data_IF_848151803537
#
_entry.id   IF_848151803537
#
_cell.length_a   1.000
_cell.length_b   1.000
_cell.length_c   1.000
_cell.angle_alpha   90.00
_cell.angle_beta   90.00
_cell.angle_gamma   90.00
#
_symmetry.space_group_name_H-M   'P 1'
#
loop_
_entity.id
_entity.type
_entity.pdbx_description
1 polymer ?
#
# COMPACT_ATOMS: atom_id res chain seq x y z
N UNK A 1 -22.44 45.50 50.80
CA UNK A 1 -21.58 44.93 50.51
C UNK A 1 -21.61 43.47 50.55
N UNK A 2 -21.70 42.60 49.34
CA UNK A 2 -22.10 41.53 49.11
C UNK A 2 -22.99 40.78 48.14
N UNK A 3 -23.58 41.44 46.97
CA UNK A 3 -23.79 41.30 45.53
C UNK A 3 -24.04 41.44 44.43
N UNK A 4 -22.60 41.82 44.30
CA UNK A 4 -22.10 42.17 42.93
C UNK A 4 -21.12 41.15 42.55
N UNK A 5 -20.94 39.55 43.47
CA UNK A 5 -19.88 38.71 42.72
C UNK A 5 -20.31 37.54 42.15
N UNK A 6 -21.90 37.50 41.87
CA UNK A 6 -22.61 36.52 40.84
C UNK A 6 -22.47 36.29 39.83
N UNK A 7 -22.66 37.91 39.05
CA UNK A 7 -22.71 38.05 37.67
C UNK A 7 -21.17 37.87 37.06
N UNK A 8 -19.81 37.81 37.80
CA UNK A 8 -19.04 37.67 37.19
C UNK A 8 -18.00 36.28 36.87
N UNK A 9 -18.75 35.21 37.67
CA UNK A 9 -18.86 33.73 37.64
C UNK A 9 -19.39 32.70 36.54
N UNK A 10 -20.52 33.31 36.14
CA UNK A 10 -21.18 32.85 34.58
C UNK A 10 -20.26 33.55 33.62
N UNK A 11 -19.77 34.83 33.33
CA UNK A 11 -19.02 35.23 32.25
C UNK A 11 -17.60 34.97 32.21
N UNK A 12 -17.01 33.77 32.75
CA UNK A 12 -15.74 33.69 32.62
C UNK A 12 -15.91 31.63 32.28
N UNK A 13 -17.30 31.33 32.51
CA UNK A 13 -17.07 30.22 32.33
C UNK A 13 -17.65 29.83 30.84
N UNK A 14 -18.02 30.92 30.01
CA UNK A 14 -17.27 30.24 28.39
C UNK A 14 -15.99 30.37 28.46
N UNK A 15 -15.60 29.57 28.63
CA UNK A 15 -13.89 29.09 28.74
C UNK A 15 -14.51 28.34 27.22
N UNK A 16 -14.05 28.59 26.27
CA UNK A 16 -13.74 28.12 24.98
C UNK A 16 -14.12 26.43 25.42
N UNK A 17 -14.89 25.42 25.29
CA UNK A 17 -14.94 24.46 25.08
C UNK A 17 -15.27 24.46 23.60
N UNK A 18 -13.99 25.02 22.91
CA UNK A 18 -13.82 24.42 21.71
C UNK A 18 -13.50 22.98 21.13
N UNK A 19 -15.14 22.53 21.16
CA UNK A 19 -14.76 20.54 21.18
C UNK A 19 -13.95 21.01 19.59
N UNK A 20 -12.91 20.24 19.75
CA UNK A 20 -12.13 19.81 18.92
C UNK A 20 -12.58 19.07 18.37
N UNK A 21 -12.69 19.76 17.14
CA UNK A 21 -13.35 19.10 15.64
C UNK A 21 -12.82 16.98 15.62
N UNK A 22 -13.72 16.39 15.75
CA UNK A 22 -13.02 14.84 15.94
C UNK A 22 -13.30 14.91 14.04
N UNK A 23 -13.23 15.26 13.11
CA UNK A 23 -13.11 15.79 11.83
C UNK A 23 -11.86 16.61 11.35
N UNK A 24 -11.09 16.12 9.92
CA UNK A 24 -10.24 16.85 9.28
C UNK A 24 -10.87 16.55 7.58
N UNK A 25 -10.43 17.73 7.13
CA UNK A 25 -10.57 18.26 5.28
C UNK A 25 -9.22 17.20 5.07
N UNK A 26 -9.57 16.22 4.38
CA UNK A 26 -8.09 15.94 3.50
C UNK A 26 -8.49 16.00 1.61
N UNK A 27 -7.71 16.62 0.63
CA UNK A 27 -7.50 16.71 -0.43
C UNK A 27 -6.46 15.77 -1.09
N UNK A 28 -7.09 15.65 -2.30
CA UNK A 28 -6.13 14.66 -3.61
C UNK A 28 -6.04 15.62 -4.78
N UNK A 29 -4.98 16.01 -5.12
CA UNK A 29 -4.67 16.61 -6.81
C UNK A 29 -4.73 15.35 -7.56
N UNK A 30 -5.57 15.27 -8.35
CA UNK A 30 -5.41 14.38 -9.65
C UNK A 30 -4.41 14.65 -11.03
N UNK A 31 -3.89 13.67 -12.00
CA UNK A 31 -3.19 14.19 -12.69
C UNK A 31 -2.19 14.37 -12.75
N UNK A 32 -0.94 14.15 -13.86
CA UNK A 32 0.22 14.67 -13.83
C UNK A 32 0.02 16.16 -14.20
N UNK A 33 0.86 17.03 -13.93
CA UNK A 33 1.04 18.71 -13.87
C UNK A 33 2.21 19.01 -14.15
N UNK A 34 2.43 19.92 -14.10
CA UNK A 34 3.65 20.89 -13.51
C UNK A 34 3.63 21.41 -12.42
N UNK A 35 4.63 21.84 -11.58
CA UNK A 35 4.92 22.10 -9.88
C UNK A 35 3.94 23.53 -9.96
N UNK A 36 3.91 24.21 -10.95
CA UNK A 36 3.89 25.73 -11.19
C UNK A 36 1.91 25.51 -11.26
N UNK A 37 1.39 24.34 -11.79
CA UNK A 37 -0.17 25.17 -12.35
C UNK A 37 -0.96 24.29 -10.27
N UNK A 38 0.20 23.86 -9.72
CA UNK A 38 -0.19 23.23 -8.36
C UNK A 38 -0.72 24.88 -7.27
N UNK A 39 -0.18 25.83 -7.84
CA UNK A 39 -0.55 27.16 -6.99
C UNK A 39 -2.12 27.28 -6.90
N UNK A 40 -2.64 27.06 -8.12
CA UNK A 40 -3.92 27.56 -8.30
C UNK A 40 -5.29 26.57 -7.38
N UNK A 41 -4.62 25.05 -7.33
CA UNK A 41 -5.26 24.36 -6.90
C UNK A 41 -5.23 24.32 -5.45
N UNK A 42 -4.09 24.32 -5.07
CA UNK A 42 -3.50 24.70 -3.33
C UNK A 42 -4.53 25.52 -3.51
N UNK A 43 -4.90 26.96 -3.87
CA UNK A 43 -5.77 28.42 -3.19
C UNK A 43 -7.22 27.55 -3.42
N UNK A 44 -7.40 26.70 -4.26
CA UNK A 44 -8.80 26.06 -4.28
C UNK A 44 -8.63 25.02 -3.71
N UNK A 45 -7.98 24.46 -2.62
CA UNK A 45 -8.44 23.45 -1.81
C UNK A 45 -8.78 24.39 -0.32
N UNK A 46 -7.73 25.47 -0.09
CA UNK A 46 -7.85 26.29 0.30
C UNK A 46 -9.35 27.11 1.01
N UNK A 47 -9.76 27.55 -0.36
CA UNK A 47 -11.17 27.49 -0.28
C UNK A 47 -12.30 26.96 -0.01
N UNK A 48 -11.94 25.47 0.00
CA UNK A 48 -13.18 24.36 0.51
C UNK A 48 -12.70 23.96 1.95
N UNK A 49 -11.50 24.91 2.34
CA UNK A 49 -11.31 24.33 3.61
C UNK A 49 -10.98 23.37 4.42
N UNK A 50 -9.96 22.70 3.55
CA UNK A 50 -9.00 21.32 3.33
C UNK A 50 -7.69 21.99 4.11
N UNK A 51 -7.93 20.94 4.97
CA UNK A 51 -6.33 20.82 6.24
C UNK A 51 -5.00 20.07 6.10
N UNK A 52 -5.34 19.41 4.77
CA UNK A 52 -4.12 18.66 4.26
C UNK A 52 -4.18 17.97 2.69
N UNK A 53 -3.57 18.14 1.98
CA UNK A 53 -3.28 18.61 0.99
C UNK A 53 -2.01 17.37 0.05
N UNK A 54 -2.55 16.34 -0.49
CA UNK A 54 -1.70 15.58 -1.11
C UNK A 54 -1.71 15.70 -2.85
N UNK A 55 -0.35 16.21 -3.50
CA UNK A 55 0.02 16.25 -4.38
C UNK A 55 0.44 14.83 -5.37
N UNK A 56 -0.21 15.73 -7.04
CA UNK A 56 0.20 14.34 -7.61
C UNK A 56 2.38 14.30 -7.60
N UNK A 57 2.57 13.03 -7.51
CA UNK A 57 3.98 12.79 -8.28
C UNK A 57 4.31 13.68 -8.80
N UNK A 58 5.74 14.14 -8.54
CA UNK A 58 6.79 14.75 -9.57
C UNK A 58 7.83 14.27 -9.86
N UNK A 59 7.85 13.64 -11.86
CA UNK A 59 8.76 13.37 -11.73
C UNK A 59 9.78 13.92 -12.46
N UNK A 60 10.97 13.61 -12.69
CA UNK A 60 12.11 14.24 -13.04
C UNK A 60 11.74 15.19 -14.35
N UNK A 61 11.38 14.67 -14.97
CA UNK A 61 11.00 15.12 -16.34
C UNK A 61 10.24 16.41 -16.57
N UNK A 62 9.47 16.59 -15.42
CA UNK A 62 8.62 17.48 -14.58
C UNK A 62 8.83 18.93 -13.78
N UNK A 63 10.22 18.28 -13.38
CA UNK A 63 10.59 19.38 -12.49
C UNK A 63 12.02 20.38 -13.17
N UNK A 64 11.86 21.27 -13.39
CA UNK A 64 12.79 21.96 -13.66
C UNK A 64 14.10 22.45 -13.18
N UNK A 65 13.47 22.25 -11.34
CA UNK A 65 14.88 22.45 -10.04
C UNK A 65 13.56 22.01 -8.69
N UNK A 66 14.47 21.49 -8.21
CA UNK A 66 14.18 20.72 -7.14
C UNK A 66 14.06 22.20 -6.17
N UNK A 67 14.64 22.94 -6.01
CA UNK A 67 14.70 24.24 -5.01
C UNK A 67 13.66 24.91 -5.52
N UNK A 68 13.88 25.08 -6.60
CA UNK A 68 12.81 26.11 -7.15
C UNK A 68 10.99 25.30 -6.77
N UNK A 69 10.93 24.06 -6.93
CA UNK A 69 9.54 23.18 -6.64
C UNK A 69 9.40 23.61 -4.92
N UNK A 70 10.53 23.46 -4.14
CA UNK A 70 10.35 23.36 -2.70
C UNK A 70 9.66 24.58 -2.62
N UNK A 71 10.72 25.39 -3.34
CA UNK A 71 10.28 27.14 -2.84
C UNK A 71 8.62 27.27 -3.26
N UNK A 72 8.27 27.30 -4.49
CA UNK A 72 6.72 26.95 -5.35
C UNK A 72 5.62 26.52 -4.02
N UNK A 73 6.27 25.56 -3.61
CA UNK A 73 5.09 24.85 -2.74
C UNK A 73 4.76 24.93 -1.20
N UNK A 74 6.01 25.57 -0.60
CA UNK A 74 6.25 25.86 0.24
C UNK A 74 5.65 27.65 0.13
N UNK A 75 5.68 28.14 -0.83
CA UNK A 75 5.28 29.63 -0.91
C UNK A 75 3.90 29.22 -0.44
N UNK A 76 3.44 28.41 -1.48
CA UNK A 76 1.71 27.80 -1.87
C UNK A 76 1.19 27.66 -0.49
N UNK A 77 1.64 26.45 0.46
CA UNK A 77 1.07 26.02 1.17
C UNK A 77 0.86 27.39 2.40
N UNK A 78 1.99 28.03 2.70
CA UNK A 78 2.09 29.60 3.37
C UNK A 78 1.20 30.17 3.14
N UNK A 79 0.35 30.22 1.84
CA UNK A 79 -0.44 31.70 1.37
C UNK A 79 -1.82 31.07 1.78
N UNK A 80 -1.71 29.63 0.82
CA UNK A 80 -3.12 28.69 1.45
C UNK A 80 -3.76 28.39 2.68
N UNK A 81 -2.35 28.31 3.99
CA UNK A 81 -2.86 27.59 5.55
C UNK A 81 -3.41 26.67 5.86
N UNK A 82 -2.85 25.58 4.31
CA UNK A 82 -2.55 24.32 4.47
C UNK A 82 -1.59 23.60 4.39
N UNK A 83 -1.52 21.89 5.00
CA UNK A 83 -0.63 21.37 4.92
C UNK A 83 -0.52 20.36 3.45
N UNK A 84 0.77 20.84 3.30
CA UNK A 84 1.01 20.30 1.65
C UNK A 84 1.75 18.67 1.63
N UNK A 85 1.08 17.60 0.82
CA UNK A 85 2.63 16.66 0.59
C UNK A 85 2.79 16.82 -0.79
N UNK A 86 3.93 16.23 -0.77
CA UNK A 86 4.88 16.52 -1.81
C UNK A 86 5.93 14.93 -2.20
N UNK A 87 5.61 14.20 -3.01
CA UNK A 87 6.47 13.39 -3.51
C UNK A 87 7.21 13.79 -4.74
N UNK A 88 8.57 14.09 -4.85
CA UNK A 88 10.14 14.16 -5.30
C UNK A 88 10.81 13.61 -5.60
N UNK A 89 11.67 13.65 -6.54
CA UNK A 89 12.80 13.02 -6.85
C UNK A 89 14.28 14.21 -6.50
N UNK A 90 15.21 13.66 -6.07
CA UNK A 90 16.24 14.68 -5.54
C UNK A 90 17.61 13.70 -6.02
N UNK A 91 18.35 14.11 -6.83
CA UNK A 91 19.76 13.94 -7.06
C UNK A 91 20.64 14.15 -6.30
N UNK A 92 21.31 13.20 -5.35
CA UNK A 92 22.34 13.68 -4.14
C UNK A 92 23.61 12.73 -4.85
N UNK A 93 25.02 13.26 -4.02
CA UNK A 93 25.72 12.02 -3.90
C UNK A 93 26.41 11.59 -2.58
N UNK A 94 25.97 10.47 -2.83
CA UNK A 94 26.28 9.08 -1.84
C UNK A 94 27.41 8.34 -2.12
N UNK A 95 27.74 7.53 -1.33
CA UNK A 95 29.25 7.35 -0.89
C UNK A 95 30.03 6.36 -2.14
N UNK A 96 28.65 5.61 -2.84
CA UNK A 96 29.14 5.01 -4.46
C UNK A 96 28.71 6.01 -5.48
N UNK A 97 28.48 7.08 -5.47
CA UNK A 97 28.34 8.21 -7.10
C UNK A 97 27.17 9.08 -6.51
N UNK A 98 26.76 9.84 -8.01
CA UNK A 98 25.61 10.02 -7.96
C UNK A 98 24.17 9.26 -7.76
N UNK A 99 23.30 8.85 -7.09
CA UNK A 99 22.24 8.57 -6.53
C UNK A 99 20.78 10.01 -6.67
N UNK A 100 19.93 8.91 -7.25
CA UNK A 100 18.50 9.35 -7.18
C UNK A 100 17.67 9.06 -5.64
N UNK A 101 17.15 9.98 -5.24
CA UNK A 101 16.29 9.96 -4.02
C UNK A 101 14.61 9.97 -4.23
N UNK A 102 14.28 9.06 -3.93
CA UNK A 102 11.67 10.06 -3.59
C UNK A 102 12.38 9.99 -2.12
N UNK A 103 11.52 11.24 -2.30
CA UNK A 103 11.57 12.13 -0.94
C UNK A 103 10.06 12.29 -0.79
N UNK A 104 9.08 12.00 -0.03
CA UNK A 104 7.96 12.50 0.56
C UNK A 104 8.45 13.57 1.42
N UNK A 105 8.41 14.70 0.84
CA UNK A 105 8.15 16.06 1.91
C UNK A 105 6.48 16.55 2.88
N UNK A 106 6.42 17.07 3.69
CA UNK A 106 5.45 17.46 4.40
C UNK A 106 5.50 19.04 4.51
N UNK A 107 4.82 19.84 4.09
CA UNK A 107 4.69 21.07 4.34
C UNK A 107 3.97 21.62 5.28
N UNK A 108 3.91 22.34 6.66
CA UNK A 108 3.05 23.02 7.80
C UNK A 108 2.26 24.12 7.13
N UNK A 109 1.37 24.57 7.73
CA UNK A 109 0.42 26.02 7.26
C UNK A 109 1.36 26.87 7.50
N UNK A 110 2.32 27.10 7.83
CA UNK A 110 3.60 28.12 7.40
C UNK A 110 4.68 27.60 6.49
N UNK A 111 4.36 26.80 5.63
CA UNK A 111 5.60 26.35 4.98
C UNK A 111 6.44 26.03 5.05
N UNK A 112 6.82 25.44 6.14
CA UNK A 112 7.95 24.64 6.71
C UNK A 112 7.93 23.43 6.74
N UNK A 113 8.91 22.78 6.32
CA UNK A 113 9.26 21.18 5.65
C UNK A 113 9.01 20.85 7.40
N UNK A 114 7.97 19.91 8.08
CA UNK A 114 7.71 19.07 8.89
C UNK A 114 8.33 17.78 9.60
N UNK A 115 8.30 17.19 7.81
CA UNK A 115 8.86 15.47 8.22
C UNK A 115 8.96 15.21 6.55
N UNK A 116 10.02 14.66 6.38
CA UNK A 116 11.03 14.44 5.11
C UNK A 116 10.98 12.36 5.43
N UNK A 117 10.24 11.61 4.13
CA UNK A 117 10.67 10.32 4.04
C UNK A 117 11.30 10.01 2.84
N UNK A 118 12.46 9.73 3.04
CA UNK A 118 13.44 9.21 1.97
C UNK A 118 13.88 7.56 1.39
N UNK A 119 13.50 7.26 0.37
CA UNK A 119 13.84 6.37 -0.09
C UNK A 119 15.07 5.85 -1.61
N UNK A 120 15.99 5.47 -1.98
CA UNK A 120 16.69 5.48 -3.00
C UNK A 120 15.66 4.49 -4.14
N UNK A 121 16.12 5.32 -5.38
CA UNK A 121 15.58 5.17 -6.68
C UNK A 121 16.16 3.51 -6.92
N UNK A 122 17.88 3.19 -6.86
CA UNK A 122 18.18 1.83 -6.67
C UNK A 122 18.30 1.28 -5.34
N UNK A 123 17.70 0.00 -5.12
CA UNK A 123 17.25 -0.64 -3.95
C UNK A 123 18.79 -0.96 -3.60
N UNK A 124 19.38 -1.42 -4.06
CA UNK A 124 20.97 -1.88 -3.83
C UNK A 124 22.15 -0.61 -3.25
N UNK A 125 21.51 0.79 -3.10
CA UNK A 125 22.02 1.73 -3.10
C UNK A 125 22.24 2.33 -1.49
N UNK A 126 23.53 2.31 -0.66
CA UNK A 126 23.08 2.75 1.12
C UNK A 126 23.03 4.30 1.04
N UNK A 127 21.99 5.04 0.49
CA UNK A 127 21.18 6.40 0.41
C UNK A 127 20.57 6.39 1.32
N UNK A 128 20.55 5.87 1.95
CA UNK A 128 19.31 5.76 3.11
C UNK A 128 19.90 6.62 4.70
N UNK A 129 19.06 7.77 5.05
CA UNK A 129 19.26 8.35 6.48
C UNK A 129 18.28 7.68 7.37
N UNK A 130 16.89 7.11 7.16
CA UNK A 130 16.07 6.71 7.91
C UNK A 130 16.23 5.06 8.38
N UNK A 131 16.27 5.36 9.87
CA UNK A 131 16.08 4.06 10.23
C UNK A 131 15.09 2.98 9.77
N UNK A 132 15.05 1.52 10.49
CA UNK A 132 13.76 1.18 9.97
C UNK A 132 12.05 1.77 10.35
N UNK A 133 12.13 2.44 11.36
CA UNK A 133 11.14 2.86 11.82
C UNK A 133 10.65 4.10 10.82
N UNK A 134 8.62 4.16 11.16
CA UNK A 134 8.11 4.71 10.77
C UNK A 134 8.36 5.98 11.47
N UNK A 135 8.24 7.25 10.06
CA UNK A 135 8.42 8.61 10.37
C UNK A 135 6.91 9.07 10.13
N UNK A 136 7.24 9.94 11.34
CA UNK A 136 5.10 10.66 11.54
C UNK A 136 5.92 12.06 11.44
N UNK A 137 4.88 12.61 11.69
CA UNK A 137 4.12 14.10 12.11
C UNK A 137 3.35 14.23 12.26
N UNK A 138 2.83 15.21 13.43
CA UNK A 138 1.99 15.33 14.09
C UNK A 138 1.60 16.71 13.78
N UNK A 139 -0.43 17.31 13.52
CA UNK A 139 -0.61 18.42 13.02
C UNK A 139 -0.93 19.41 14.12
N UNK A 140 -1.12 20.41 13.74
CA UNK A 140 -2.03 21.46 14.84
C UNK A 140 -3.48 21.00 14.81
N UNK A 141 -4.65 20.16 14.30
CA UNK A 141 -5.44 19.94 14.54
C UNK A 141 -5.38 18.41 15.08
N UNK A 142 -3.91 17.87 15.72
CA UNK A 142 -4.02 16.54 16.61
C UNK A 142 -4.46 15.99 16.20
N UNK A 143 -3.50 15.73 14.91
CA UNK A 143 -3.85 14.32 14.17
C UNK A 143 -2.01 13.91 13.85
N UNK A 144 -1.85 12.70 14.26
CA UNK A 144 -0.75 12.27 13.96
C UNK A 144 -0.43 11.20 12.79
N UNK A 145 0.31 11.67 11.81
CA UNK A 145 0.66 10.68 10.29
C UNK A 145 1.32 10.12 10.53
N UNK A 146 1.62 8.93 9.90
CA UNK A 146 2.39 7.87 9.22
C UNK A 146 2.83 8.08 8.08
N UNK A 147 4.09 8.95 7.51
CA UNK A 147 4.82 8.30 6.30
C UNK A 147 5.02 7.23 5.35
N UNK A 148 4.69 6.42 4.43
CA UNK A 148 4.57 5.56 4.07
C UNK A 148 5.20 5.96 2.31
N UNK A 149 5.74 4.74 1.38
CA UNK A 149 6.16 4.95 0.25
C UNK A 149 5.83 4.13 -0.91
N UNK A 150 4.81 3.92 -1.42
CA UNK A 150 4.91 2.62 -2.40
C UNK A 150 4.53 1.36 -1.86
N UNK A 151 5.57 0.20 -1.99
CA UNK A 151 5.59 -1.01 -1.09
C UNK A 151 5.66 -1.17 -0.18
N UNK A 152 5.82 0.28 0.63
CA UNK A 152 5.72 0.19 2.01
C UNK A 152 4.53 -0.08 2.57
N UNK A 153 3.19 -0.47 1.51
CA UNK A 153 1.73 -1.12 2.47
C UNK A 153 1.86 -2.61 2.51
N UNK A 154 2.50 -2.94 1.39
CA UNK A 154 2.75 -4.38 0.84
C UNK A 154 3.92 -5.28 2.24
N UNK A 155 4.95 -4.67 2.17
CA UNK A 155 6.32 -5.18 2.69
C UNK A 155 6.03 -4.67 3.93
N UNK A 156 5.46 -3.45 4.93
CA UNK A 156 5.64 -3.36 6.54
C UNK A 156 4.52 -4.09 6.36
N UNK A 157 5.20 -5.10 8.02
CA UNK A 157 4.64 -5.70 9.24
C UNK A 157 3.56 -4.73 9.88
N UNK A 158 2.69 -5.18 9.99
CA UNK A 158 1.34 -4.31 11.07
C UNK A 158 2.23 -3.67 12.39
N UNK A 159 2.79 -4.50 12.85
CA UNK A 159 3.71 -4.14 13.95
C UNK A 159 4.19 -2.40 14.10
N UNK A 160 4.75 -2.69 12.88
CA UNK A 160 5.92 -1.29 12.71
C UNK A 160 4.87 -0.03 12.39
N UNK A 161 3.46 -0.29 12.54
CA UNK A 161 2.31 0.85 12.28
C UNK A 161 2.23 1.88 13.35
N UNK A 162 2.72 1.31 14.44
CA UNK A 162 2.42 2.02 15.45
C UNK A 162 1.39 2.37 16.69
N UNK A 163 0.42 1.78 15.63
CA UNK A 163 -0.96 2.03 16.46
C UNK A 163 -2.26 3.03 15.57
N UNK A 164 -1.39 3.61 14.73
CA UNK A 164 -1.54 5.14 14.65
C UNK A 164 -3.12 4.70 13.32
N UNK A 165 -3.92 5.97 13.32
CA UNK A 165 -5.31 6.02 12.56
C UNK A 165 -5.02 6.77 10.87
N UNK A 166 -3.75 7.24 10.53
CA UNK A 166 -3.84 8.27 10.02
C UNK A 166 -2.43 8.00 8.81
N UNK A 167 -2.25 8.19 7.08
CA UNK A 167 -1.30 7.52 7.01
C UNK A 167 -1.08 8.16 5.68
N UNK A 168 -0.14 8.60 5.21
CA UNK A 168 -0.17 9.58 3.60
C UNK A 168 0.91 8.32 2.60
N UNK A 169 0.34 7.70 1.96
CA UNK A 169 1.27 7.06 0.98
C UNK A 169 1.63 7.05 -0.25
N UNK A 170 2.69 8.58 -0.44
CA UNK A 170 2.60 9.11 -2.14
C UNK A 170 3.91 8.30 -2.46
N UNK A 171 4.25 8.62 -4.17
CA UNK A 171 5.39 7.80 -4.75
C UNK A 171 4.69 7.06 -5.93
N UNK A 172 6.09 6.63 -6.97
CA UNK A 172 5.56 5.89 -7.90
C UNK A 172 5.11 4.73 -7.63
N UNK A 173 4.02 4.20 -7.80
CA UNK A 173 3.78 2.51 -7.17
C UNK A 173 3.82 1.69 -9.01
N UNK A 174 4.83 1.24 -8.97
CA UNK A 174 4.70 0.51 -9.89
C UNK A 174 5.16 -1.28 -9.37
N UNK A 175 3.89 -2.26 -9.64
CA UNK A 175 4.14 -3.06 -8.67
C UNK A 175 3.59 -4.34 -10.33
N UNK A 176 4.82 -5.80 -10.05
CA UNK A 176 4.50 -6.55 -11.38
C UNK A 176 3.38 -7.83 -10.77
N UNK A 177 2.91 -7.27 -9.69
CA UNK A 177 1.68 -7.48 -9.55
C UNK A 177 0.24 -7.23 -9.39
N UNK A 178 -0.18 -6.97 -10.71
CA UNK A 178 -1.19 -6.00 -10.41
C UNK A 178 -2.49 -6.04 -9.79
N UNK A 179 -2.83 -7.36 -8.44
CA UNK A 179 -3.84 -7.23 -7.57
C UNK A 179 -3.41 -6.31 -6.74
N UNK A 180 -1.92 -5.68 -6.85
CA UNK A 180 -0.91 -5.57 -5.62
C UNK A 180 -0.80 -3.78 -5.70
N UNK A 181 -1.47 -3.28 -7.21
CA UNK A 181 -1.08 -2.18 -7.91
C UNK A 181 -1.73 -1.43 -6.66
N UNK A 182 -1.28 0.06 -6.30
CA UNK A 182 -1.86 0.79 -5.55
C UNK A 182 -3.04 1.52 -5.13
N UNK A 183 -4.26 1.60 -6.35
CA UNK A 183 -5.46 1.88 -6.79
C UNK A 183 -6.43 0.52 -6.03
N UNK A 184 -5.69 -0.74 -6.14
CA UNK A 184 -6.38 -1.93 -5.93
C UNK A 184 -6.40 -2.56 -4.41
N UNK A 185 -5.09 -2.27 -3.76
CA UNK A 185 -4.66 -2.79 -2.68
C UNK A 185 -4.80 -1.82 -1.50
N UNK A 186 -5.20 -0.30 -1.79
CA UNK A 186 -4.97 0.78 -0.96
C UNK A 186 -6.45 0.52 -0.22
N UNK A 187 -7.40 0.42 -0.96
CA UNK A 187 -8.45 0.41 0.06
C UNK A 187 -8.65 -0.78 0.97
N UNK A 188 -8.33 -2.36 0.13
CA UNK A 188 -7.95 -3.14 1.02
C UNK A 188 -7.30 -3.18 2.63
N UNK A 189 -6.41 -2.87 2.29
CA UNK A 189 -5.00 -2.18 3.22
C UNK A 189 -5.60 -1.79 4.10
N UNK A 190 -6.28 -0.35 4.05
CA UNK A 190 -7.31 0.57 4.77
C UNK A 190 -7.97 -0.30 5.15
N UNK A 191 -9.03 -1.19 5.37
CA UNK A 191 -10.12 -1.61 5.65
C UNK A 191 -9.69 -2.77 6.49
N UNK A 192 -8.39 -3.54 6.25
CA UNK A 192 -7.84 -4.64 7.20
C UNK A 192 -7.29 -3.88 8.49
N UNK A 193 -6.78 -3.00 8.17
CA UNK A 193 -6.00 -2.35 9.51
C UNK A 193 -7.01 -0.91 10.12
N UNK A 194 -7.94 -0.56 9.73
CA UNK A 194 -9.06 0.31 9.89
C UNK A 194 -8.25 1.52 10.25
N UNK A 195 -7.77 2.23 9.45
CA UNK A 195 -6.94 3.67 9.13
C UNK A 195 -7.50 4.41 7.86
N UNK A 196 -7.45 5.67 8.30
CA UNK A 196 -7.53 6.65 7.21
C UNK A 196 -5.79 6.55 6.44
N UNK A 197 -6.22 6.64 5.08
CA UNK A 197 -5.08 6.50 4.06
C UNK A 197 -5.71 7.31 2.99
N UNK A 198 -4.29 8.32 2.78
CA UNK A 198 -4.16 9.10 2.09
C UNK A 198 -3.03 9.02 1.02
N UNK A 199 -3.51 8.87 -0.13
CA UNK A 199 -2.64 8.47 -1.14
C UNK A 199 -2.61 10.16 -2.37
N UNK A 200 -1.35 10.01 -3.31
CA UNK A 200 -1.78 10.74 -4.65
C UNK A 200 -2.79 10.32 -5.82
N UNK A 201 -3.30 9.75 -5.46
CA UNK A 201 -4.54 8.88 -6.69
C UNK A 201 -5.73 8.45 -5.81
N UNK A 202 -6.10 8.83 -4.36
CA UNK A 202 -7.40 8.94 -3.68
C UNK A 202 -6.99 9.01 -2.00
N UNK A 203 -8.28 8.80 -1.67
CA UNK A 203 -8.53 9.03 0.03
C UNK A 203 -8.96 7.81 0.12
N UNK A 204 -8.69 6.59 0.93
CA UNK A 204 -9.41 5.40 1.58
C UNK A 204 -9.94 5.97 2.74
N UNK A 205 -10.71 6.24 3.65
CA UNK A 205 -11.20 6.39 5.06
C UNK A 205 -11.24 5.17 6.20
N UNK A 206 -10.14 4.45 5.61
CA UNK A 206 -10.36 2.83 5.85
C UNK A 206 -11.77 1.80 5.60
N UNK A 207 -12.50 2.42 4.84
CA UNK A 207 -13.75 1.35 4.99
C UNK A 207 -15.05 2.54 4.08
N UNK A 208 -14.21 3.40 3.22
CA UNK A 208 -15.05 3.77 2.19
C UNK A 208 -14.00 4.14 0.90
N UNK A 209 -14.28 4.65 -0.43
CA UNK A 209 -13.22 4.79 -1.41
C UNK A 209 -14.60 5.60 -2.19
N UNK A 210 -13.69 6.87 -2.50
CA UNK A 210 -14.91 7.61 -3.14
C UNK A 210 -13.53 8.26 -4.34
N UNK A 211 -13.32 7.70 -5.49
CA UNK A 211 -12.61 8.17 -6.59
C UNK A 211 -13.76 8.78 -7.36
N UNK A 212 -13.72 10.29 -6.89
CA UNK A 212 -14.23 11.30 -7.63
C UNK A 212 -13.32 11.57 -8.91
N UNK A 213 -13.86 11.74 -10.00
CA UNK A 213 -13.45 12.35 -11.50
C UNK A 213 -13.32 13.94 -11.62
N UNK A 214 -12.87 14.63 -10.33
CA UNK A 214 -13.02 15.88 -10.49
C UNK A 214 -11.37 16.07 -10.26
N UNK A 215 -10.36 17.04 -10.62
CA UNK A 215 -9.69 17.63 -10.45
C UNK A 215 -8.61 17.75 -9.80
N UNK A 216 -9.59 18.20 -8.21
CA UNK A 216 -9.36 18.10 -6.52
C UNK A 216 -10.59 17.32 -5.80
N UNK A 217 -10.26 16.66 -5.64
CA UNK A 217 -11.36 16.12 -4.79
C UNK A 217 -11.04 15.94 -3.20
N UNK A 218 -12.05 16.38 -2.49
CA UNK A 218 -11.60 16.55 -0.93
C UNK A 218 -12.74 15.61 -0.28
N UNK A 219 -12.21 15.33 0.82
CA UNK A 219 -12.90 13.90 1.73
C UNK A 219 -12.87 14.72 3.27
N UNK A 220 -14.02 14.24 3.88
CA UNK A 220 -13.88 14.39 5.44
C UNK A 220 -13.79 13.24 5.94
N UNK A 221 -13.13 13.09 6.88
CA UNK A 221 -12.41 12.16 7.69
C UNK A 221 -12.67 12.26 9.35
N UNK A 222 -12.78 10.96 9.66
CA UNK A 222 -12.60 10.76 11.38
C UNK A 222 -11.28 10.67 11.51
N UNK A 223 -10.63 11.02 12.81
CA UNK A 223 -9.66 11.30 13.07
C UNK A 223 -9.15 10.39 13.41
N UNK A 224 -9.92 9.38 14.17
CA UNK A 224 -9.65 8.21 14.64
C UNK A 224 -9.71 6.75 13.67
N UNK A 225 -9.94 7.08 12.50
CA UNK A 225 -10.85 6.03 11.69
C UNK A 225 -12.31 5.94 11.17
N UNK A 226 -12.88 5.75 10.68
CA UNK A 226 -13.89 4.98 10.05
C UNK A 226 -14.75 4.15 11.08
N UNK A 227 -15.78 4.74 11.22
CA UNK A 227 -17.04 3.65 12.17
C UNK A 227 -17.67 2.87 11.32
N UNK A 228 -17.94 3.31 9.90
CA UNK A 228 -18.64 2.68 8.69
C UNK A 228 -17.82 1.33 8.43
N UNK A 229 -18.68 -0.35 8.61
CA UNK A 229 -18.13 -0.93 8.44
C UNK A 229 -18.27 -1.77 6.35
N UNK A 230 -18.40 -1.08 5.70
CA UNK A 230 -18.63 -0.99 4.14
C UNK A 230 -16.92 -1.14 3.48
N UNK A 231 -17.25 -2.40 2.71
CA UNK A 231 -16.19 -2.48 1.89
C UNK A 231 -16.52 -1.95 0.97
N UNK A 232 -15.58 -0.89 0.12
CA UNK A 232 -15.56 -0.18 -0.83
C UNK A 232 -14.87 -0.74 -2.41
N UNK A 233 -15.62 -1.30 -3.40
CA UNK A 233 -14.51 -2.22 -4.06
C UNK A 233 -13.58 -0.76 -5.08
N UNK A 234 -12.28 -1.04 -5.45
CA UNK A 234 -11.90 -0.21 -6.24
C UNK A 234 -12.67 0.18 -8.24
N UNK A 235 -12.73 0.68 -8.33
CA UNK A 235 -13.15 1.08 -9.08
C UNK A 235 -12.03 1.87 -10.37
N UNK A 236 -11.29 1.21 -11.21
CA UNK A 236 -10.41 1.44 -12.31
C UNK A 236 -11.32 1.68 -13.96
N UNK A 237 -10.19 2.60 -13.99
CA UNK A 237 -10.40 2.58 -15.90
C UNK A 237 -9.34 1.79 -16.35
N UNK A 238 -8.64 1.26 -15.99
CA UNK A 238 -7.76 0.28 -16.38
C UNK A 238 -6.98 -0.59 -15.93
N UNK A 239 -7.69 -1.99 -16.66
CA UNK A 239 -7.59 -3.28 -15.87
C UNK A 239 -6.21 -3.75 -15.85
N UNK A 240 -4.87 -4.03 -15.38
CA UNK A 240 -3.82 -4.57 -14.90
C UNK A 240 -4.59 -6.39 -15.12
N UNK A 241 -3.44 -6.82 -16.19
CA UNK A 241 -3.98 -8.25 -16.10
C UNK A 241 -2.80 -9.24 -15.50
N UNK A 242 -3.46 -9.87 -14.35
CA UNK A 242 -2.92 -10.68 -13.39
C UNK A 242 -2.10 -12.34 -14.31
N UNK A 243 -0.84 -12.20 -13.94
CA UNK A 243 -0.08 -13.60 -14.61
C UNK A 243 -0.62 -14.48 -13.74
N UNK A 244 -1.29 -15.46 -13.89
CA UNK A 244 -2.10 -16.40 -13.61
C UNK A 244 -0.99 -17.97 -13.94
N UNK A 245 0.21 -17.70 -14.30
CA UNK A 245 0.85 -18.90 -15.15
C UNK A 245 1.44 -19.70 -13.63
N UNK A 246 1.36 -18.73 -12.43
CA UNK A 246 1.97 -19.66 -11.17
C UNK A 246 0.71 -20.36 -10.21
N UNK A 247 -0.51 -19.84 -10.71
CA UNK A 247 -1.41 -20.01 -9.98
C UNK A 247 -1.77 -21.83 -10.22
N UNK A 248 -2.66 -22.36 -9.71
CA UNK A 248 -3.41 -23.59 -10.07
C UNK A 248 -4.48 -22.86 -10.18
N UNK A 249 -5.17 -23.10 -11.74
CA UNK A 249 -6.59 -22.99 -12.43
C UNK A 249 -7.40 -23.71 -12.73
N UNK A 250 -8.56 -23.28 -12.34
CA UNK A 250 -9.47 -23.87 -12.68
C UNK A 250 -10.97 -23.03 -13.40
N UNK A 251 -10.94 -23.31 -15.14
CA UNK A 251 -12.21 -22.88 -15.70
C UNK A 251 -13.47 -22.83 -15.29
N UNK A 252 -14.29 -21.69 -14.81
CA UNK A 252 -15.25 -21.56 -14.66
C UNK A 252 -17.11 -22.18 -15.59
N UNK A 253 -17.48 -23.06 -15.46
CA UNK A 253 -18.90 -23.39 -16.24
C UNK A 253 -19.84 -22.00 -16.20
N UNK A 254 -19.94 -21.30 -17.15
CA UNK A 254 -20.77 -20.33 -16.87
C UNK A 254 -22.06 -20.58 -16.78
N UNK A 255 -22.43 -21.55 -17.99
CA UNK A 255 -23.68 -21.90 -17.84
C UNK A 255 -24.12 -22.77 -16.71
N UNK A 256 -23.68 -24.03 -16.07
CA UNK A 256 -23.37 -24.86 -15.00
C UNK A 256 -23.81 -23.94 -14.06
N UNK A 257 -22.69 -22.30 -13.63
CA UNK A 257 -23.26 -21.78 -12.49
C UNK A 257 -24.41 -21.14 -12.51
N UNK A 258 -25.44 -21.25 -13.34
CA UNK A 258 -26.77 -20.52 -13.50
C UNK A 258 -27.49 -21.29 -12.28
N UNK A 259 -26.94 -22.58 -11.93
CA UNK A 259 -27.82 -23.40 -10.77
C UNK A 259 -27.13 -23.05 -9.74
N UNK A 260 -25.86 -22.43 -9.53
CA UNK A 260 -24.49 -22.44 -8.36
C UNK A 260 -23.87 -23.56 -8.48
N UNK A 261 -22.43 -23.62 -8.76
CA UNK A 261 -22.27 -24.42 -8.54
C UNK A 261 -20.51 -24.53 -7.36
N UNK A 262 -20.25 -25.39 -6.90
CA UNK A 262 -19.36 -25.25 -5.70
C UNK A 262 -17.69 -26.35 -6.37
N UNK A 263 -17.07 -25.59 -6.40
CA UNK A 263 -15.54 -25.90 -6.42
C UNK A 263 -14.69 -25.63 -5.62
N UNK A 264 -13.33 -26.44 -5.84
CA UNK A 264 -12.43 -26.48 -4.90
C UNK A 264 -10.90 -26.61 -5.73
N UNK A 265 -10.20 -25.83 -5.27
CA UNK A 265 -9.01 -25.31 -6.35
C UNK A 265 -8.00 -25.34 -4.85
N UNK A 266 -6.47 -25.74 -5.52
CA UNK A 266 -5.30 -26.44 -4.13
C UNK A 266 -3.89 -25.83 -4.92
N UNK A 267 -3.17 -25.21 -3.85
CA UNK A 267 -2.08 -25.30 -4.87
C UNK A 267 -1.11 -25.48 -3.23
N UNK A 268 -0.35 -26.50 -3.58
CA UNK A 268 0.58 -26.74 -2.57
C UNK A 268 -0.12 -27.05 -1.03
N UNK A 269 -1.23 -27.42 -1.21
CA UNK A 269 -1.63 -27.93 0.54
C UNK A 269 -2.70 -26.65 0.85
N UNK A 270 -2.78 -25.61 0.27
CA UNK A 270 -3.85 -24.52 0.66
C UNK A 270 -4.80 -24.47 -0.13
N UNK A 271 -6.42 -24.58 -0.08
CA UNK A 271 -7.70 -24.85 -0.95
C UNK A 271 -8.56 -23.48 -0.42
N UNK A 272 -8.62 -22.93 -1.73
CA UNK A 272 -9.35 -22.79 -1.93
C UNK A 272 -10.71 -23.06 -2.25
N UNK A 273 -12.19 -22.57 -1.46
CA UNK A 273 -13.16 -23.22 -1.86
C UNK A 273 -14.55 -22.25 -2.40
N UNK A 274 -14.91 -22.60 -3.25
CA UNK A 274 -15.53 -21.59 -4.14
C UNK A 274 -16.93 -21.80 -4.65
N UNK A 275 -18.10 -20.82 -3.83
CA UNK A 275 -19.40 -20.85 -4.48
C UNK A 275 -19.92 -19.98 -5.42
N UNK A 276 -20.21 -19.89 -6.47
CA UNK A 276 -20.47 -19.03 -7.64
C UNK A 276 -21.97 -19.35 -8.49
N UNK A 277 -22.49 -18.32 -8.19
CA UNK A 277 -23.99 -18.47 -9.18
C UNK A 277 -24.24 -17.24 -9.81
N UNK A 278 -24.64 -17.37 -11.22
CA UNK A 278 -24.84 -16.24 -12.31
C UNK A 278 -25.82 -15.84 -12.66
N UNK A 279 -26.23 -15.07 -13.26
CA UNK A 279 -27.78 -14.68 -14.11
C UNK A 279 -27.27 -15.01 -15.49
N UNK A 280 -25.79 -15.48 -15.80
CA UNK A 280 -26.22 -15.69 -17.55
C UNK A 280 -27.41 -16.11 -18.52
N UNK A 281 -27.62 -15.36 -19.04
CA UNK A 281 -28.44 -15.71 -20.02
C UNK A 281 -28.05 -16.66 -21.03
N UNK A 282 -26.69 -15.66 -21.84
CA UNK A 282 -26.34 -15.76 -23.37
C UNK A 282 -25.50 -17.23 -23.28
N UNK A 283 -25.18 -17.52 -24.15
CA UNK A 283 -24.79 -19.05 -24.45
C UNK A 283 -23.28 -18.96 -25.08
N UNK A 284 -22.47 -17.93 -24.57
CA UNK A 284 -21.28 -17.25 -25.19
C UNK A 284 -20.58 -16.24 -25.20
N UNK A 285 -20.04 -15.89 -24.03
CA UNK A 285 -19.51 -14.59 -23.24
C UNK A 285 -17.85 -14.65 -24.20
N UNK A 286 -17.85 -13.44 -24.45
CA UNK A 286 -16.30 -12.97 -24.49
C UNK A 286 -15.11 -13.46 -23.69
N UNK A 287 -15.80 -13.09 -22.80
CA UNK A 287 -14.94 -13.20 -21.62
C UNK A 287 -15.17 -14.54 -20.76
N UNK A 288 -14.27 -15.14 -20.30
CA UNK A 288 -14.46 -15.92 -19.84
C UNK A 288 -13.88 -16.24 -18.22
N UNK A 289 -14.42 -16.99 -17.43
CA UNK A 289 -13.65 -16.70 -16.05
C UNK A 289 -13.18 -18.32 -15.49
N UNK A 290 -11.99 -17.81 -14.88
CA UNK A 290 -11.25 -19.00 -13.93
C UNK A 290 -10.77 -19.14 -12.18
N UNK A 291 -11.76 -20.08 -11.93
CA UNK A 291 -10.79 -19.88 -10.15
C UNK A 291 -9.87 -20.07 -10.20
N UNK A 292 -8.89 -19.44 -9.22
CA UNK A 292 -7.82 -19.77 -8.84
C UNK A 292 -6.96 -20.12 -7.45
N UNK A 293 -6.07 -20.77 -7.25
CA UNK A 293 -4.90 -21.12 -6.04
C UNK A 293 -3.71 -20.67 -6.62
N UNK A 294 -2.96 -20.28 -5.29
CA UNK A 294 -1.87 -19.88 -5.18
C UNK A 294 -1.11 -20.11 -3.56
N UNK A 295 -0.10 -20.65 -3.43
CA UNK A 295 0.35 -20.74 -2.18
C UNK A 295 2.06 -21.20 -2.33
N UNK A 296 2.78 -19.99 -2.12
CA UNK A 296 4.47 -20.02 -2.77
C UNK A 296 4.93 -18.35 -1.99
N UNK A 297 5.67 -18.33 -3.08
CA UNK A 297 6.71 -16.78 -2.79
C UNK A 297 6.34 -16.58 -4.13
N UNK A 298 6.44 -15.12 -4.56
CA UNK A 298 6.04 -13.87 -5.98
C UNK A 298 6.98 -13.15 -5.79
N UNK A 299 8.18 -13.42 -6.97
CA UNK A 299 8.64 -11.71 -7.26
C UNK A 299 7.72 -10.58 -7.11
N UNK A 300 8.13 -9.83 -6.37
CA UNK A 300 6.97 -8.56 -6.59
C UNK A 300 7.66 -7.14 -6.76
N UNK A 301 8.93 -6.89 -6.29
CA UNK A 301 9.62 -5.68 -7.57
C UNK A 301 11.05 -6.49 -7.53
N UNK A 302 11.77 -5.74 -8.48
CA UNK A 302 13.17 -6.13 -8.47
C UNK A 302 14.39 -6.60 -7.69
N UNK A 303 13.87 -6.14 -6.32
CA UNK A 303 14.91 -6.66 -5.43
C UNK A 303 14.10 -6.94 -4.26
N UNK A 304 12.60 -7.54 -4.19
CA UNK A 304 11.38 -7.80 -3.26
C UNK A 304 10.77 -9.24 -3.83
N UNK A 305 10.85 -10.27 -2.65
CA UNK A 305 10.26 -11.50 -3.43
C UNK A 305 8.94 -11.55 -1.76
N UNK A 306 7.73 -11.94 -1.60
CA UNK A 306 6.75 -11.72 -0.74
C UNK A 306 6.19 -13.09 -0.91
N UNK A 307 6.19 -13.71 -0.06
CA UNK A 307 5.34 -14.56 0.64
C UNK A 307 3.61 -14.48 0.68
N UNK A 308 3.20 -15.30 -0.22
CA UNK A 308 1.56 -14.88 -0.39
C UNK A 308 0.70 -16.57 -0.16
N UNK A 309 -0.32 -16.35 -0.21
CA UNK A 309 -1.51 -17.50 -0.03
C UNK A 309 -2.79 -16.70 -0.75
N UNK A 310 -3.20 -16.81 -2.09
CA UNK A 310 -4.29 -16.58 -2.86
C UNK A 310 -5.39 -16.95 -3.44
N UNK A 311 -6.74 -16.55 -3.13
CA UNK A 311 -8.36 -17.39 -4.10
C UNK A 311 -8.24 -16.18 -4.46
N UNK A 312 -9.06 -16.42 -5.90
CA UNK A 312 -9.50 -15.51 -6.31
C UNK A 312 -10.22 -15.92 -7.41
N UNK A 313 -11.38 -15.31 -8.10
CA UNK A 313 -12.43 -15.25 -9.66
C UNK A 313 -11.47 -14.50 -10.24
N UNK A 314 -11.20 -14.72 -11.58
CA UNK A 314 -10.27 -13.65 -12.34
C UNK A 314 -11.17 -14.07 -13.96
N UNK A 315 -11.84 -12.66 -14.47
CA UNK A 315 -11.74 -12.72 -15.39
C UNK A 315 -10.66 -12.72 -17.02
N UNK A 316 -10.87 -13.73 -17.82
CA UNK A 316 -9.94 -14.22 -18.73
C UNK A 316 -10.19 -13.59 -20.19
N UNK A 317 -9.47 -12.97 -20.90
CA UNK A 317 -9.90 -12.68 -21.72
C UNK A 317 -8.99 -14.00 -22.79
N UNK A 318 -8.89 -14.47 -23.86
CA UNK A 318 -8.47 -15.34 -24.92
C UNK A 318 -8.14 -16.96 -24.65
N UNK A 319 -7.10 -17.41 -24.25
CA UNK A 319 -7.24 -18.62 -23.72
C UNK A 319 -7.30 -18.91 -22.55
N UNK A 320 -8.01 -20.30 -22.04
CA UNK A 320 -8.40 -20.54 -20.25
C UNK A 320 -6.94 -20.69 -19.40
N UNK A 321 -6.04 -21.45 -20.47
CA UNK A 321 -4.41 -21.34 -19.78
C UNK A 321 -3.68 -20.59 -19.31
N UNK A 322 -3.61 -19.60 -20.01
CA UNK A 322 -2.67 -18.07 -19.85
C UNK A 322 -3.68 -17.01 -19.21
N UNK A 323 -4.49 -16.97 -18.93
CA UNK A 323 -5.87 -15.98 -18.38
C UNK A 323 -5.08 -14.57 -17.91
N UNK A 324 -5.49 -13.97 -19.06
CA UNK A 324 -5.34 -12.61 -19.55
C UNK A 324 -6.34 -11.48 -19.27
N UNK A 325 -6.47 -11.30 -18.08
CA UNK A 325 -7.22 -9.95 -17.66
C UNK A 325 -7.34 -9.06 -18.41
N UNK A 326 -7.75 -8.80 -19.43
CA UNK A 326 -7.96 -7.53 -20.56
C UNK A 326 -8.70 -6.66 -20.42
N UNK A 327 -8.71 -5.43 -20.91
CA UNK A 327 -9.71 -4.65 -21.08
C UNK A 327 -11.28 -4.57 -21.50
N UNK A 328 -11.54 -5.75 -21.73
CA UNK A 328 -13.00 -5.53 -22.01
C UNK A 328 -13.93 -5.09 -20.65
N UNK A 329 -15.05 -4.65 -20.66
CA UNK A 329 -16.33 -5.09 -19.40
C UNK A 329 -16.86 -6.14 -19.58
N UNK A 330 -16.61 -6.95 -18.85
CA UNK A 330 -17.33 -8.35 -18.69
C UNK A 330 -18.92 -7.10 -18.29
N UNK A 331 -19.61 -8.77 -19.03
CA UNK A 331 -21.47 -8.32 -19.11
C UNK A 331 -22.41 -9.59 -18.11
N UNK A 332 -20.97 -9.98 -17.66
CA UNK A 332 -21.54 -11.16 -16.52
C UNK A 332 -21.67 -10.74 -15.03
N UNK A 333 -23.26 -11.09 -14.91
CA UNK A 333 -23.51 -10.55 -13.52
C UNK A 333 -23.43 -11.75 -13.08
N UNK A 334 -23.08 -11.85 -11.30
CA UNK A 334 -23.02 -12.79 -10.31
C UNK A 334 -24.32 -12.35 -9.59
N UNK A 335 -25.24 -13.30 -9.06
CA UNK A 335 -25.56 -13.16 -8.47
C UNK A 335 -25.38 -13.44 -6.74
N UNK A 336 -24.48 -14.32 -7.17
CA UNK A 336 -23.54 -14.59 -5.62
C UNK A 336 -22.28 -15.41 -5.79
N UNK A 337 -21.12 -14.74 -5.43
CA UNK A 337 -19.97 -15.18 -5.54
C UNK A 337 -19.55 -15.64 -3.76
N UNK A 338 -19.08 -16.82 -3.34
CA UNK A 338 -18.37 -16.79 -1.98
C UNK A 338 -17.18 -17.92 -2.51
N UNK A 339 -15.97 -17.21 -1.05
CA UNK A 339 -14.84 -17.65 -1.40
C UNK A 339 -14.53 -17.70 -0.20
N UNK A 340 -14.17 -18.96 0.58
CA UNK A 340 -13.61 -19.57 1.92
C UNK A 340 -12.91 -20.10 1.84
N UNK A 341 -11.66 -20.07 2.38
CA UNK A 341 -10.27 -20.67 2.73
C UNK A 341 -9.39 -21.05 4.53
N UNK A 342 -8.68 -21.43 4.83
CA UNK A 342 -7.79 -21.82 5.69
C UNK A 342 -6.81 -21.12 5.73
N UNK A 343 -6.25 -20.13 6.14
CA UNK A 343 -5.34 -19.38 5.59
C UNK A 343 -3.96 -19.45 7.01
N UNK A 344 -2.51 -19.62 7.00
CA UNK A 344 -1.60 -19.73 8.02
C UNK A 344 -1.86 -18.63 8.60
N UNK A 345 -1.55 -18.98 10.20
CA UNK A 345 -1.64 -18.16 11.54
C UNK A 345 -0.88 -16.53 11.27
N UNK A 346 0.39 -16.77 10.50
CA UNK A 346 1.28 -16.16 10.19
C UNK A 346 0.91 -14.55 8.88
N UNK A 347 -0.09 -15.44 7.97
CA UNK A 347 -0.76 -14.32 6.97
C UNK A 347 -1.58 -13.48 7.66
N UNK A 348 -1.88 -12.20 6.91
CA UNK A 348 -2.87 -11.14 6.53
C UNK A 348 -3.68 -11.29 5.72
N UNK A 349 -4.75 -11.02 5.57
CA UNK A 349 -5.62 -11.39 4.50
C UNK A 349 -6.70 -9.88 3.94
N UNK A 350 -6.41 -9.75 2.94
CA UNK A 350 -6.89 -8.81 2.20
C UNK A 350 -8.00 -8.86 1.41
N UNK A 351 -9.58 -8.30 0.92
CA UNK A 351 -9.93 -8.54 0.50
C UNK A 351 -9.81 -7.66 -0.45
N UNK A 352 -9.75 -8.32 -2.33
CA UNK A 352 -9.37 -7.60 -3.06
C UNK A 352 -10.62 -7.94 -4.16
N UNK A 353 -10.95 -6.72 -4.60
CA UNK A 353 -12.44 -6.78 -5.11
C UNK A 353 -12.26 -5.23 -6.54
N UNK A 354 -12.24 -6.28 -7.33
CA UNK A 354 -11.96 -4.90 -8.92
C UNK A 354 -13.61 -5.19 -9.71
N UNK A 355 -13.68 -3.92 -9.68
CA UNK A 355 -15.40 -4.10 -10.80
C UNK A 355 -15.79 -2.73 -11.32
N UNK A 356 -16.15 -2.96 -12.33
CA UNK A 356 -16.19 -1.86 -13.33
C UNK A 356 -17.92 -1.09 -13.02
N UNK A 357 -18.42 -1.44 -11.86
CA UNK A 357 -19.27 -0.92 -11.19
C UNK A 357 -19.86 -0.46 -10.05
N UNK A 358 -20.53 -0.06 -9.18
CA UNK A 358 -20.87 0.04 -7.86
C UNK A 358 -21.21 -1.62 -7.03
N UNK A 359 -21.04 -2.03 -6.41
CA UNK A 359 -22.01 -3.24 -5.96
C UNK A 359 -22.36 -3.41 -4.49
N UNK A 360 -23.25 -3.38 -4.04
CA UNK A 360 -23.71 -3.42 -2.80
C UNK A 360 -23.59 -4.79 -1.92
N UNK A 361 -23.38 -4.74 -0.51
CA UNK A 361 -23.34 -6.16 0.26
C UNK A 361 -22.26 -7.11 -0.29
N UNK A 362 -20.53 -6.21 0.11
CA UNK A 362 -19.43 -7.26 -0.06
C UNK A 362 -19.42 -7.90 1.77
N UNK A 363 -19.38 -9.11 2.16
CA UNK A 363 -18.83 -9.43 3.06
C UNK A 363 -17.76 -10.17 3.40
N UNK A 364 -16.55 -9.74 4.38
CA UNK A 364 -15.39 -10.27 4.67
C UNK A 364 -15.05 -10.72 6.10
N UNK A 365 -15.22 -11.83 6.47
CA UNK A 365 -14.98 -12.50 7.45
C UNK A 365 -13.99 -13.33 7.92
N UNK A 366 -13.42 -12.60 9.43
CA UNK A 366 -11.88 -13.90 9.78
C UNK A 366 -12.27 -13.94 11.38
N UNK A 367 -12.33 -15.72 11.04
CA UNK A 367 -12.17 -16.53 11.76
C UNK A 367 -11.00 -17.43 12.75
N UNK A 368 -10.77 -16.76 13.74
CA UNK A 368 -9.12 -17.69 14.24
C UNK A 368 -9.63 -18.67 15.05
N UNK A 369 -9.64 -20.05 14.60
CA UNK A 369 -9.73 -21.40 15.28
C UNK A 369 -8.94 -22.19 15.91
N UNK A 370 -8.18 -21.23 16.47
CA UNK A 370 -6.68 -21.90 17.09
C UNK A 370 -5.61 -22.16 16.20
N UNK A 371 -5.57 -22.34 15.53
CA UNK A 371 -4.64 -22.98 14.28
C UNK A 371 -4.18 -22.26 12.81
N UNK A 372 -5.43 -21.95 12.26
CA UNK A 372 -5.85 -21.03 11.17
C UNK A 372 -6.54 -20.34 11.24
N UNK A 373 -6.79 -19.13 9.93
CA UNK A 373 -7.57 -17.85 9.92
C UNK A 373 -8.86 -18.77 8.69
N UNK A 374 -9.44 -18.90 9.40
CA UNK A 374 -10.61 -19.45 8.12
C UNK A 374 -11.47 -17.92 7.82
N UNK A 375 -11.07 -17.74 6.52
CA UNK A 375 -11.65 -16.91 6.00
C UNK A 375 -12.65 -16.13 5.09
N UNK A 376 -13.56 -15.69 5.06
CA UNK A 376 -14.64 -15.98 3.64
C UNK A 376 -14.93 -14.59 3.61
N UNK A 377 -14.82 -14.66 2.20
CA UNK A 377 -15.09 -12.99 1.25
C UNK A 377 -16.52 -13.38 0.77
N UNK A 378 -18.06 -12.50 0.31
CA UNK A 378 -18.73 -12.80 -0.36
C UNK A 378 -19.55 -11.55 -0.92
N UNK A 379 -20.02 -11.47 -1.86
CA UNK A 379 -20.61 -10.48 -2.83
C UNK A 379 -21.69 -11.30 -3.11
N UNK A 380 -23.20 -10.33 -3.31
CA UNK A 380 -24.50 -10.33 -3.77
C UNK A 380 -24.45 -9.43 -4.62
N UNK A 381 -24.37 -9.74 -5.68
CA UNK A 381 -25.44 -9.42 -6.95
C UNK A 381 -24.01 -8.25 -7.78
N UNK A 382 -23.17 -8.96 -7.93
CA UNK A 382 -21.81 -8.58 -8.29
C UNK A 382 -21.89 -8.64 -10.13
N UNK A 383 -21.85 -7.10 -10.18
CA UNK A 383 -21.83 -6.86 -11.78
C UNK A 383 -20.40 -6.68 -12.31
N UNK A 384 -20.18 -6.91 -13.83
CA UNK A 384 -18.99 -6.84 -14.40
C UNK A 384 -18.06 -7.09 -13.17
N UNK A 385 -17.02 -7.65 -12.33
CA UNK A 385 -16.18 -8.17 -12.02
C UNK A 385 -14.97 -8.77 -12.77
N UNK A 386 -13.66 -8.11 -12.84
CA UNK A 386 -12.62 -8.53 -13.25
C UNK A 386 -11.70 -9.24 -11.90
N UNK A 387 -11.73 -8.77 -11.21
CA UNK A 387 -10.94 -9.55 -9.46
C UNK A 387 -11.89 -9.84 -8.73
N UNK A 388 -12.40 -10.88 -7.80
CA UNK A 388 -12.96 -11.19 -6.70
C UNK A 388 -12.19 -11.80 -5.93
N UNK A 389 -11.48 -12.04 -4.95
CA UNK A 389 -10.27 -12.81 -3.88
C UNK A 389 -9.73 -12.11 -3.21
N UNK A 390 -9.64 -13.31 -2.31
CA UNK A 390 -8.69 -12.81 -1.16
C UNK A 390 -7.06 -13.16 -1.29
N UNK A 391 -6.49 -11.95 -1.13
CA UNK A 391 -4.51 -12.13 -0.72
C UNK A 391 -4.14 -12.11 0.37
N UNK A 392 -3.25 -13.26 0.74
CA UNK A 392 -2.75 -13.30 1.83
C UNK A 392 -1.58 -12.63 1.70
N UNK A 393 -1.09 -12.16 3.09
CA UNK A 393 0.42 -11.80 2.71
C UNK A 393 0.97 -12.54 3.85
N UNK A 394 2.11 -13.59 3.79
CA UNK A 394 3.07 -14.42 4.56
C UNK A 394 4.20 -13.68 4.70
N UNK A 395 4.85 -12.43 5.69
CA UNK A 395 5.58 -12.39 5.86
C UNK A 395 7.19 -13.37 6.38
N UNK A 396 6.59 -14.06 6.79
CA UNK A 396 7.97 -15.19 7.56
C UNK A 396 8.39 -15.56 6.06
N UNK A 397 7.77 -15.61 4.82
CA UNK A 397 8.48 -16.38 3.82
C UNK A 397 9.14 -15.15 2.51
N UNK A 398 9.41 -13.98 2.55
CA UNK A 398 10.00 -13.25 2.05
C UNK A 398 11.76 -13.52 1.41
N UNK A 399 12.33 -13.97 2.85
CA UNK A 399 13.44 -14.48 2.65
C UNK A 399 14.03 -15.76 1.93
N UNK A 400 12.46 -16.56 1.53
CA UNK A 400 12.59 -17.81 1.32
C UNK A 400 12.90 -17.75 0.05
N UNK A 401 13.93 -17.58 -0.45
CA UNK A 401 14.77 -18.16 -1.86
C UNK A 401 14.04 -19.07 -2.84
N UNK A 402 13.70 -19.96 -2.15
CA UNK A 402 13.70 -21.40 -2.70
C UNK A 402 11.70 -21.86 -3.12
N UNK A 403 10.87 -21.16 -3.01
CA UNK A 403 9.35 -21.41 -2.80
C UNK A 403 8.62 -21.18 -4.13
N UNK A 404 9.35 -21.15 -5.14
CA UNK A 404 8.67 -21.28 -6.60
C UNK A 404 9.20 -22.57 -7.08
N UNK A 405 8.79 -23.51 -7.30
CA UNK A 405 9.76 -25.02 -7.92
C UNK A 405 8.57 -24.97 -9.46
N UNK A 406 9.06 -24.17 -10.72
CA UNK A 406 8.34 -24.45 -12.17
C UNK A 406 9.11 -24.56 -12.89
N UNK A 407 10.22 -24.82 -12.39
CA UNK A 407 11.10 -25.12 -14.01
C UNK A 407 12.40 -25.80 -12.90
N UNK A 408 13.67 -27.16 -12.93
CA UNK A 408 14.54 -27.44 -12.88
C UNK A 408 15.63 -27.07 -13.75
N UNK A 409 16.08 -26.34 -12.98
CA UNK A 409 16.96 -25.88 -13.27
C UNK A 409 18.37 -26.34 -12.16
N UNK A 410 18.67 -27.17 -12.86
CA UNK A 410 20.33 -27.94 -12.11
C UNK A 410 21.33 -26.89 -12.39
N UNK A 411 21.47 -26.12 -11.84
CA UNK A 411 22.60 -25.31 -11.63
C UNK A 411 22.93 -24.45 -10.75
N UNK A 412 23.28 -25.01 -9.62
CA UNK A 412 24.31 -24.93 -8.19
C UNK A 412 25.13 -23.73 -8.72
N UNK A 413 24.88 -22.17 -8.41
CA UNK A 413 25.47 -21.28 -7.71
C UNK A 413 24.75 -20.68 -6.86
N UNK A 414 24.56 -21.30 -5.49
CA UNK A 414 23.72 -20.86 -4.24
C UNK A 414 25.08 -19.65 -3.68
N UNK A 415 24.41 -18.90 -3.92
CA UNK A 415 25.35 -17.67 -3.40
C UNK A 415 25.77 -17.39 -2.04
N UNK A 416 27.05 -17.61 -2.02
CA UNK A 416 28.69 -17.28 -0.93
C UNK A 416 28.41 -16.24 -0.88
N UNK A 417 27.62 -15.48 -1.42
CA UNK A 417 27.92 -13.86 -1.20
C UNK A 417 26.57 -13.31 0.07
N UNK A 418 25.47 -13.45 0.15
CA UNK A 418 24.45 -13.99 0.75
C UNK A 418 24.98 -14.00 2.44
N UNK A 419 25.62 -15.09 2.65
CA UNK A 419 26.49 -15.47 3.72
C UNK A 419 27.52 -14.29 4.21
N UNK A 420 28.68 -13.90 3.16
CA UNK A 420 29.29 -12.83 3.29
C UNK A 420 28.51 -11.42 3.93
N UNK A 421 27.87 -11.09 3.14
CA UNK A 421 26.75 -9.68 3.88
C UNK A 421 26.20 -9.45 4.54
N UNK A 422 26.34 -10.58 5.42
CA UNK A 422 25.15 -10.60 6.44
C UNK A 422 26.05 -9.52 7.94
N UNK A 423 25.42 -8.55 8.25
CA UNK A 423 26.03 -7.46 9.01
C UNK A 423 26.40 -7.93 10.31
N UNK A 424 25.97 -9.32 10.45
CA UNK A 424 26.46 -10.17 12.15
C UNK A 424 27.86 -10.41 11.48
N UNK A 425 28.14 -10.72 10.40
CA UNK A 425 29.52 -11.25 9.86
C UNK A 425 30.36 -10.31 9.81
N UNK A 426 30.22 -9.25 9.16
CA UNK A 426 30.53 -7.70 9.23
C UNK A 426 31.47 -7.45 10.60
N UNK A 427 30.48 -7.44 11.64
CA UNK A 427 31.25 -7.18 12.86
C UNK A 427 32.18 -8.19 13.03
N UNK A 428 31.77 -9.76 13.06
CA UNK A 428 32.79 -10.48 13.31
C UNK A 428 34.50 -10.61 12.80
N UNK A 429 34.19 -10.49 11.46
CA UNK A 429 35.26 -9.65 10.57
C UNK A 429 36.29 -8.21 10.60
N UNK A 430 35.68 -7.37 11.30
CA UNK A 430 36.09 -6.13 11.90
C UNK A 430 36.77 -6.17 13.09
N UNK A 431 35.90 -6.98 13.92
CA UNK A 431 36.68 -7.37 14.99
C UNK A 431 37.95 -8.55 15.37
N UNK A 432 37.91 -9.62 14.28
CA UNK A 432 39.13 -10.40 14.30
C UNK A 432 39.97 -9.17 13.84
N UNK A 433 39.92 -8.75 12.52
CA UNK A 433 40.84 -7.62 11.83
C UNK A 433 41.43 -6.53 12.77
N UNK A 434 40.91 -6.07 13.48
CA UNK A 434 41.18 -4.74 14.54
C UNK A 434 42.24 -5.57 15.57
N UNK A 435 42.11 -6.30 16.13
CA UNK A 435 42.51 -7.54 16.97
C UNK A 435 44.02 -7.74 16.31
N UNK A 436 43.67 -8.32 14.87
CA UNK A 436 45.29 -8.77 14.66
C UNK A 436 46.01 -7.50 14.20
N UNK A 437 45.54 -6.84 14.05
CA UNK A 437 46.41 -5.57 13.32
C UNK A 437 46.77 -5.06 14.92
N UNK A 438 46.68 -4.85 15.98
CA UNK A 438 47.20 -4.94 17.01
C UNK A 438 47.97 -5.60 17.62
N UNK A 439 47.73 -6.96 17.34
CA UNK A 439 48.88 -7.91 17.24
C UNK A 439 50.48 -7.82 16.96
N UNK A 440 49.92 -7.86 15.56
CA UNK A 440 50.72 -7.68 14.36
C UNK A 440 51.84 -5.96 14.95
N UNK A 441 51.30 -4.81 14.97
CA UNK A 441 51.87 -3.98 15.65
C UNK A 441 52.67 -4.05 16.62
N UNK A 442 52.22 -4.56 17.84
CA UNK A 442 52.75 -4.91 19.15
C UNK A 442 53.82 -5.73 19.06
N UNK A 443 54.15 -7.43 18.19
CA UNK A 443 55.30 -7.66 17.94
C UNK A 443 55.71 -7.76 16.67
N UNK A 444 55.69 -5.96 16.11
CA UNK A 444 56.42 -5.40 15.09
C UNK A 444 57.23 -4.92 16.57
N UNK A 445 56.97 -4.25 16.87
CA UNK A 445 57.62 -2.87 18.26
C UNK A 445 58.32 -4.12 19.31
N UNK A 446 58.28 -5.14 19.48
CA UNK A 446 58.73 -6.26 19.94
C UNK A 446 60.54 -6.76 19.09
N UNK A 447 59.67 -6.81 18.13
CA UNK A 447 61.12 -7.45 17.30
C UNK A 447 61.98 -6.09 17.00
N UNK A 448 61.60 -4.80 16.69
CA UNK A 448 61.89 -3.59 16.88
C UNK A 448 62.78 -3.37 17.90
N UNK A 449 62.52 -3.75 19.59
CA UNK A 449 63.55 -3.28 20.46
C UNK A 449 64.34 -4.70 20.68
N UNK A 450 63.99 -5.84 20.33
CA UNK A 450 64.98 -6.80 20.11
C UNK A 450 66.43 -7.12 19.47
N UNK A 451 66.13 -6.14 18.30
CA UNK A 451 67.38 -5.74 16.99
C UNK A 451 68.41 -4.68 17.39
#
# INVERSE_FOLDING_TARGET
>A
MTMKLFGIVFGFLCVNFAIASEIYKAGVIHGQKEIHSFKHLIDDASKMDVDILVLPVQEPSEMSSYDEAIKTISEAAKQAGLYVVLNVFENTHCQHGKETIRSNLVFDREGAIVAVYRKPVNPFTNCTTSSSDLVTFTTDFGVTFGLLMEEDLVLREPQHLRGLKNFVMAGVWQSEIPMLSAPQFSPAWSYVNNVNLLTNFGVYPGKTSQLDSEELSVFELQKNGGDDNTLTPAILKTHPSEDLSQYVIKPLDLQASNKGVHDTVCHTGFCCNFYVKTAVRDANPEITYSLAAFNGVRQYSASHNIGTQNCGVFACTGNQKNCVSGLQKSTVTFERISIAANFTKQTLQYPIIQTALPTEEITFDVKFDGTSNQVTLNIVDGQSIDNFGIFGRDFSKDFESNYVFGVNNTTKTEGVYDFIFNEEFQEVVDYIWIRLRVLIVVVSIYILEMM
#
